data_IF_045565862340
#
_entry.id   IF_045565862340
#
_cell.length_a   1.000
_cell.length_b   1.000
_cell.length_c   1.000
_cell.angle_alpha   90.00
_cell.angle_beta   90.00
_cell.angle_gamma   90.00
#
_symmetry.space_group_name_H-M   'P 1'
#
loop_
_entity.id
_entity.type
_entity.pdbx_description
1 polymer ?
#
# COMPACT_ATOMS: atom_id res chain seq x y z
N UNK A 1 71.41 15.43 -21.86
CA UNK A 1 70.72 15.58 -21.14
C UNK A 1 69.06 15.62 -21.28
N UNK A 2 68.52 14.56 -20.00
CA UNK A 2 67.21 13.09 -20.26
C UNK A 2 66.23 14.19 -19.94
N UNK A 3 65.35 14.41 -20.80
CA UNK A 3 64.27 15.40 -20.20
C UNK A 3 62.83 14.36 -20.18
N UNK A 4 62.90 13.84 -18.61
CA UNK A 4 61.76 13.27 -18.31
C UNK A 4 61.10 14.06 -17.71
N UNK A 5 59.74 14.61 -18.76
CA UNK A 5 58.89 15.88 -18.12
C UNK A 5 57.31 14.57 -18.80
N UNK A 6 56.57 13.64 -17.87
CA UNK A 6 55.97 12.79 -17.58
C UNK A 6 54.86 14.11 -16.89
N UNK A 7 54.00 15.01 -17.68
CA UNK A 7 52.71 15.63 -17.99
C UNK A 7 51.78 15.06 -17.41
N UNK A 8 51.68 14.86 -15.67
CA UNK A 8 50.41 14.26 -15.17
C UNK A 8 49.29 14.83 -15.21
N UNK A 9 48.37 13.89 -16.14
CA UNK A 9 47.03 14.43 -17.17
C UNK A 9 46.21 14.82 -14.83
N UNK A 10 45.57 15.41 -15.01
CA UNK A 10 44.85 16.06 -13.65
C UNK A 10 43.89 15.05 -13.67
N UNK A 11 43.77 13.79 -12.74
CA UNK A 11 43.30 12.67 -12.65
C UNK A 11 41.44 13.74 -11.92
N UNK A 12 40.41 12.64 -12.86
CA UNK A 12 39.19 13.03 -12.76
C UNK A 12 38.74 13.14 -11.02
N UNK A 13 38.44 13.84 -10.39
CA UNK A 13 38.05 14.10 -8.90
C UNK A 13 36.89 14.05 -8.91
N UNK A 14 35.80 12.63 -8.62
CA UNK A 14 34.56 12.72 -8.81
C UNK A 14 33.86 13.31 -7.64
N UNK A 15 34.84 13.56 -6.48
CA UNK A 15 34.12 14.55 -5.68
C UNK A 15 33.84 15.95 -6.08
N UNK A 16 34.44 16.52 -6.88
CA UNK A 16 34.38 18.41 -7.18
C UNK A 16 33.58 18.49 -8.32
N UNK A 17 33.39 17.36 -8.84
CA UNK A 17 32.91 17.45 -10.45
C UNK A 17 31.14 17.31 -10.04
N UNK A 18 30.57 18.76 -10.73
CA UNK A 18 28.98 19.35 -10.65
C UNK A 18 29.14 19.64 -11.96
N UNK A 19 27.95 18.84 -12.39
CA UNK A 19 27.43 19.01 -13.52
C UNK A 19 27.16 20.06 -14.03
N UNK A 20 27.30 20.51 -15.16
CA UNK A 20 26.80 21.99 -15.33
C UNK A 20 25.25 21.98 -15.78
N UNK A 21 24.40 23.29 -14.77
CA UNK A 21 23.04 23.58 -15.20
C UNK A 21 23.06 24.81 -15.73
N UNK A 22 22.04 24.47 -16.68
CA UNK A 22 21.16 25.53 -17.97
C UNK A 22 20.07 26.15 -17.14
N UNK A 23 19.87 27.24 -17.45
CA UNK A 23 18.20 27.64 -17.48
C UNK A 23 17.32 27.44 -18.46
N UNK A 24 16.24 27.34 -18.53
CA UNK A 24 15.13 27.24 -19.76
C UNK A 24 15.80 28.28 -21.22
N UNK A 25 16.62 29.43 -21.26
CA UNK A 25 16.62 29.86 -22.23
C UNK A 25 18.30 29.30 -22.13
N UNK A 26 19.03 28.48 -21.84
CA UNK A 26 19.82 27.75 -22.29
C UNK A 26 21.35 28.42 -22.01
N UNK A 27 21.15 29.56 -21.24
CA UNK A 27 22.36 30.03 -20.49
C UNK A 27 22.69 29.78 -19.40
N UNK A 28 24.33 28.76 -19.08
CA UNK A 28 24.80 28.35 -18.11
C UNK A 28 24.89 29.44 -16.85
N UNK A 29 24.16 28.78 -15.53
CA UNK A 29 23.68 28.62 -14.29
C UNK A 29 25.20 28.41 -13.65
N UNK A 30 26.50 29.26 -13.18
CA UNK A 30 27.25 28.49 -12.62
C UNK A 30 26.90 28.15 -11.07
N UNK A 31 27.79 26.80 -10.72
CA UNK A 31 26.94 26.25 -9.45
C UNK A 31 27.70 27.44 -8.87
N UNK A 32 26.05 28.35 -7.98
CA UNK A 32 26.78 29.11 -6.40
C UNK A 32 26.96 27.90 -5.42
N UNK A 33 28.07 28.36 -5.89
CA UNK A 33 29.04 27.97 -4.15
C UNK A 33 28.54 28.29 -2.78
N UNK A 34 27.33 28.23 -2.49
CA UNK A 34 26.92 28.54 -0.90
C UNK A 34 28.11 27.90 -0.13
N UNK A 35 28.88 28.65 0.37
CA UNK A 35 29.90 28.69 1.18
C UNK A 35 29.46 28.20 2.70
N UNK A 36 28.17 28.64 2.63
CA UNK A 36 26.72 28.46 3.60
C UNK A 36 26.16 26.88 3.85
N UNK A 37 26.51 26.08 2.55
CA UNK A 37 25.93 25.12 2.81
C UNK A 37 26.66 23.60 3.53
N UNK A 38 27.73 24.44 3.73
CA UNK A 38 28.62 23.20 4.42
C UNK A 38 28.72 23.45 6.12
N UNK A 39 28.02 24.29 6.32
CA UNK A 39 27.95 25.39 7.98
C UNK A 39 26.93 24.67 8.52
N UNK A 40 25.54 24.98 7.68
CA UNK A 40 23.93 25.01 8.25
C UNK A 40 23.63 23.40 8.32
N UNK A 41 24.59 22.75 8.02
CA UNK A 41 23.98 21.08 8.49
C UNK A 41 25.13 20.61 9.73
N UNK A 42 26.09 21.79 9.93
CA UNK A 42 26.98 21.74 11.52
C UNK A 42 26.06 22.72 12.24
N UNK A 43 25.07 22.86 12.17
CA UNK A 43 24.22 23.84 13.39
C UNK A 43 24.13 23.19 14.69
N UNK A 44 25.52 23.29 15.45
CA UNK A 44 25.65 23.16 16.81
C UNK A 44 25.44 22.18 17.57
N UNK A 45 24.75 20.99 17.08
CA UNK A 45 24.32 19.43 17.78
C UNK A 45 25.42 18.75 17.25
N UNK A 46 26.39 18.29 18.06
CA UNK A 46 27.72 17.56 18.23
C UNK A 46 26.76 16.20 17.79
N UNK A 47 27.10 15.03 17.16
CA UNK A 47 26.46 14.50 16.80
C UNK A 47 26.81 13.35 17.91
N UNK A 48 27.45 13.37 19.00
CA UNK A 48 27.47 13.30 20.07
C UNK A 48 26.68 13.65 21.50
N UNK A 49 26.19 13.79 20.67
CA UNK A 49 25.03 15.17 22.01
C UNK A 49 23.97 14.81 21.64
N UNK A 50 23.71 14.40 20.32
CA UNK A 50 22.23 14.06 19.84
C UNK A 50 21.88 12.84 20.68
N UNK A 51 20.93 12.61 21.68
CA UNK A 51 20.83 11.32 21.70
C UNK A 51 18.76 11.22 21.14
N UNK A 52 18.88 10.36 19.95
CA UNK A 52 17.93 9.93 19.48
C UNK A 52 17.31 8.91 20.45
N UNK A 53 15.86 9.33 20.55
CA UNK A 53 14.79 8.28 21.32
C UNK A 53 14.92 6.93 20.95
N UNK A 54 15.26 5.79 21.65
CA UNK A 54 15.29 4.45 21.05
C UNK A 54 14.10 4.08 20.20
N UNK A 55 12.79 4.78 20.49
CA UNK A 55 11.56 4.60 19.70
C UNK A 55 11.69 5.44 18.05
N UNK A 56 12.88 5.86 17.98
CA UNK A 56 13.09 6.58 16.41
C UNK A 56 14.54 5.72 16.02
N UNK A 57 14.80 4.70 16.59
CA UNK A 57 15.57 3.59 15.98
C UNK A 57 14.80 2.68 15.66
N UNK A 58 14.56 2.57 13.95
CA UNK A 58 13.83 1.45 13.74
C UNK A 58 14.93 0.30 13.66
N UNK A 59 13.92 -1.17 13.17
CA UNK A 59 14.89 -2.24 12.97
C UNK A 59 15.71 -1.89 11.78
N UNK A 60 16.44 -2.58 11.23
CA UNK A 60 17.84 -2.24 10.53
C UNK A 60 17.19 -2.24 9.41
N UNK A 61 17.08 -1.32 8.30
CA UNK A 61 17.17 -1.18 6.94
C UNK A 61 17.49 -2.44 6.29
N UNK A 62 16.58 -3.33 5.97
CA UNK A 62 16.78 -4.59 4.83
C UNK A 62 17.28 -4.36 3.63
N UNK A 63 18.82 -5.11 3.87
CA UNK A 63 19.61 -4.82 2.33
C UNK A 63 18.96 -4.96 1.13
N UNK A 64 17.81 -5.47 1.43
CA UNK A 64 16.60 -5.96 -0.06
C UNK A 64 15.23 -5.07 0.22
N UNK A 65 14.85 -4.76 -1.06
CA UNK A 65 13.23 -4.09 -0.96
C UNK A 65 12.47 -5.33 -0.61
N UNK A 66 12.81 -6.58 -0.40
CA UNK A 66 11.66 -7.62 0.16
C UNK A 66 12.24 -7.80 1.35
N UNK A 67 13.40 -7.69 2.03
CA UNK A 67 13.56 -7.64 3.21
C UNK A 67 12.77 -6.38 4.03
N UNK A 68 12.81 -5.21 3.49
CA UNK A 68 12.26 -3.54 3.99
C UNK A 68 10.57 -3.88 4.25
N UNK A 69 10.10 -4.66 2.79
CA UNK A 69 8.50 -5.09 3.17
C UNK A 69 8.22 -5.90 3.98
N UNK A 70 8.85 -7.03 4.21
CA UNK A 70 8.83 -8.55 5.07
C UNK A 70 8.57 -7.58 6.56
N UNK A 71 9.92 -6.66 7.20
CA UNK A 71 9.89 -5.65 8.12
C UNK A 71 9.05 -4.81 8.28
N UNK A 72 8.59 -4.14 7.61
CA UNK A 72 7.52 -3.32 7.46
C UNK A 72 5.73 -4.10 7.67
N UNK A 73 5.50 -5.08 7.61
CA UNK A 73 4.52 -5.85 7.49
C UNK A 73 4.56 -6.34 8.94
N UNK A 74 5.83 -7.16 8.98
CA UNK A 74 5.73 -7.29 10.60
C UNK A 74 5.64 -6.33 11.88
N UNK A 75 5.78 -4.78 11.50
CA UNK A 75 6.05 -3.89 12.55
C UNK A 75 4.45 -3.33 12.87
N UNK A 76 3.40 -3.87 11.68
CA UNK A 76 2.19 -3.47 11.20
C UNK A 76 1.90 -4.65 12.06
N UNK A 77 2.18 -5.80 12.72
CA UNK A 77 1.36 -7.21 13.20
C UNK A 77 1.01 -6.82 14.50
N UNK A 78 -0.17 -6.27 15.03
CA UNK A 78 -0.04 -6.27 16.89
C UNK A 78 0.39 -7.53 17.59
N UNK A 79 1.42 -7.34 18.73
CA UNK A 79 1.67 -8.35 19.47
C UNK A 79 0.64 -9.02 20.24
N UNK A 80 0.48 -10.27 20.52
CA UNK A 80 -0.32 -11.40 20.98
C UNK A 80 -0.61 -11.17 22.52
N UNK A 81 -0.43 -10.48 22.67
CA UNK A 81 -0.25 -10.23 24.52
C UNK A 81 -1.53 -9.46 24.36
N UNK A 82 -2.20 -8.68 23.31
CA UNK A 82 -3.39 -7.55 22.84
C UNK A 82 -4.83 -8.61 23.01
N UNK A 83 -4.30 -9.94 22.68
CA UNK A 83 -5.45 -10.58 22.71
C UNK A 83 -6.02 -11.00 23.84
N UNK A 84 -7.01 -9.86 23.88
CA UNK A 84 -7.92 -9.73 25.87
C UNK A 84 -8.81 -10.52 26.06
N UNK A 85 -9.59 -11.24 24.98
CA UNK A 85 -10.61 -12.26 24.93
C UNK A 85 -10.36 -13.57 24.64
N UNK A 86 -9.32 -14.00 24.16
CA UNK A 86 -8.44 -15.20 23.92
C UNK A 86 -9.12 -16.20 22.67
N UNK A 87 -9.29 -15.44 21.99
CA UNK A 87 -9.76 -16.48 20.48
C UNK A 87 -8.77 -16.30 19.81
N UNK A 88 -7.20 -15.91 20.85
CA UNK A 88 -6.04 -16.26 19.99
C UNK A 88 -5.69 -15.04 18.35
N UNK A 89 -6.64 -14.53 18.60
CA UNK A 89 -6.58 -13.31 17.08
C UNK A 89 -6.64 -12.03 17.35
N UNK A 90 -5.70 -11.10 17.86
CA UNK A 90 -5.90 -9.33 17.90
C UNK A 90 -6.58 -9.19 16.82
N UNK A 91 -8.17 -9.07 17.26
CA UNK A 91 -8.74 -8.05 16.18
C UNK A 91 -9.16 -6.09 16.42
N UNK A 92 -9.90 -5.51 15.69
CA UNK A 92 -9.57 -4.08 15.74
C UNK A 92 -10.00 -3.73 17.31
N UNK A 93 -11.29 -3.77 17.73
CA UNK A 93 -11.25 -3.96 19.50
C UNK A 93 -10.59 -4.02 20.67
N UNK A 94 -9.71 -5.12 20.11
CA UNK A 94 -8.72 -5.51 21.02
C UNK A 94 -7.25 -4.63 21.15
N UNK A 95 -7.28 -4.18 19.96
CA UNK A 95 -6.41 -2.84 19.58
C UNK A 95 -6.55 -2.06 20.16
N UNK A 96 -7.92 -1.67 20.05
CA UNK A 96 -8.66 -0.08 20.41
C UNK A 96 -8.37 -0.14 22.59
N UNK A 97 -8.82 -1.20 23.12
CA UNK A 97 -8.78 -1.78 24.20
C UNK A 97 -7.45 -1.70 24.75
N UNK A 98 -6.57 -2.49 24.26
CA UNK A 98 -4.94 -2.46 24.49
C UNK A 98 -4.15 -1.34 25.18
N UNK A 99 -4.35 -0.29 23.98
CA UNK A 99 -3.69 0.70 23.61
C UNK A 99 -4.54 2.16 24.86
N UNK A 100 -5.68 1.87 25.57
CA UNK A 100 -6.23 2.45 26.84
C UNK A 100 -5.41 2.00 27.66
N UNK A 101 -4.98 0.58 28.01
CA UNK A 101 -4.23 0.20 29.05
C UNK A 101 -2.76 0.47 29.26
N UNK A 102 -2.38 -0.26 27.98
CA UNK A 102 -0.78 -0.15 27.69
C UNK A 102 -0.28 1.68 28.08
N UNK A 103 -0.03 1.91 29.16
CA UNK A 103 0.44 2.80 29.98
C UNK A 103 2.34 3.12 29.46
N UNK A 104 2.88 2.50 29.06
CA UNK A 104 4.44 2.56 28.92
C UNK A 104 4.43 2.74 27.91
N UNK A 105 3.33 2.50 26.80
CA UNK A 105 3.23 2.78 25.35
C UNK A 105 4.57 1.73 24.25
N UNK A 106 4.57 0.72 25.10
CA UNK A 106 5.81 -0.08 24.41
C UNK A 106 5.30 -1.37 23.32
N UNK A 107 3.80 -1.06 23.41
CA UNK A 107 2.91 -1.90 22.28
C UNK A 107 3.17 -3.48 22.73
N UNK A 108 3.12 -3.72 24.25
CA UNK A 108 3.26 -5.00 25.08
C UNK A 108 2.02 -4.82 26.20
N UNK A 109 1.21 -5.82 26.18
CA UNK A 109 0.56 -5.83 27.59
C UNK A 109 0.93 -6.50 28.83
N UNK A 110 1.50 -5.79 29.77
CA UNK A 110 1.72 -6.49 30.99
C UNK A 110 0.81 -7.41 31.73
N UNK A 111 0.55 -8.51 32.67
CA UNK A 111 0.17 -9.04 33.56
C UNK A 111 -0.78 -7.86 33.94
N UNK A 112 -0.25 -7.67 34.37
CA UNK A 112 -1.24 -6.20 35.45
C UNK A 112 -1.92 -5.41 34.17
N UNK A 113 -1.94 -4.92 33.56
CA UNK A 113 -2.03 -4.02 32.48
C UNK A 113 -3.12 -5.09 31.58
N UNK A 114 -3.25 -6.32 31.84
CA UNK A 114 -3.96 -7.15 30.98
C UNK A 114 -5.46 -7.86 31.73
N UNK A 115 -4.69 -7.41 33.24
CA UNK A 115 -5.86 -8.13 34.44
C UNK A 115 -6.91 -6.82 34.06
N UNK A 116 -6.43 -5.59 34.53
CA UNK A 116 -7.14 -4.25 34.31
C UNK A 116 -8.22 -4.24 33.31
N UNK A 117 -7.60 -4.53 32.08
CA UNK A 117 -8.20 -4.34 30.48
C UNK A 117 -9.49 -5.10 30.46
N UNK A 118 -9.26 -6.62 30.71
CA UNK A 118 -10.26 -7.53 31.26
C UNK A 118 -11.31 -7.39 32.01
N UNK A 119 -10.97 -6.78 32.85
CA UNK A 119 -12.16 -6.25 34.38
C UNK A 119 -12.65 -5.18 33.37
N UNK A 120 -12.28 -4.34 32.78
CA UNK A 120 -12.95 -3.22 31.88
C UNK A 120 -14.24 -3.72 31.09
N UNK A 121 -13.30 -4.71 30.65
CA UNK A 121 -14.33 -5.59 29.41
C UNK A 121 -15.58 -5.67 29.98
N UNK A 122 -15.21 -6.70 30.99
CA UNK A 122 -16.24 -7.18 31.78
C UNK A 122 -17.16 -6.54 32.35
N UNK A 123 -17.37 -5.38 32.81
CA UNK A 123 -17.56 -4.50 33.15
C UNK A 123 -18.43 -3.60 32.44
N UNK A 124 -17.73 -3.40 31.12
CA UNK A 124 -18.56 -3.06 29.86
C UNK A 124 -19.71 -3.48 29.14
N UNK A 125 -19.47 -4.82 29.35
CA UNK A 125 -20.39 -6.14 29.34
C UNK A 125 -21.62 -6.23 29.75
N UNK A 126 -21.54 -6.03 31.05
CA UNK A 126 -22.29 -5.67 32.16
C UNK A 126 -23.22 -4.82 32.24
N UNK A 127 -22.55 -3.24 32.18
CA UNK A 127 -23.64 -2.13 31.44
C UNK A 127 -24.42 -2.37 29.99
N UNK A 128 -23.78 -2.69 29.09
CA UNK A 128 -24.57 -3.42 28.33
C UNK A 128 -25.40 -3.93 28.56
N UNK A 129 -25.53 -5.32 29.62
CA UNK A 129 -26.47 -6.39 29.24
C UNK A 129 -27.30 -5.24 29.74
N UNK A 130 -27.37 -5.22 30.91
CA UNK A 130 -28.08 -4.20 32.07
C UNK A 130 -29.18 -3.18 31.03
N UNK A 131 -28.33 -2.54 29.80
CA UNK A 131 -29.00 -1.19 29.04
C UNK A 131 -30.16 -1.88 28.18
N UNK A 132 -29.81 -3.06 27.76
CA UNK A 132 -30.88 -3.81 26.51
C UNK A 132 -31.62 -4.21 27.77
N UNK A 133 -31.54 -4.77 28.59
CA UNK A 133 -33.13 -5.43 29.51
C UNK A 133 -33.39 -3.88 29.59
N UNK A 134 -33.02 -2.74 30.44
CA UNK A 134 -33.91 -2.01 30.22
C UNK A 134 -34.49 -1.03 28.99
N UNK A 135 -33.89 -1.47 27.58
CA UNK A 135 -34.67 -0.83 26.64
C UNK A 135 -35.69 -1.84 26.25
N UNK A 136 -35.66 -3.27 25.92
CA UNK A 136 -36.41 -4.16 25.89
C UNK A 136 -37.47 -4.02 27.26
N UNK A 137 -37.31 -4.19 28.99
CA UNK A 137 -38.51 -3.84 29.37
C UNK A 137 -39.24 -2.51 29.13
N UNK A 138 -38.74 -1.81 28.62
CA UNK A 138 -39.50 -0.42 28.14
C UNK A 138 -39.88 -0.55 26.37
N UNK A 139 -39.58 -1.24 26.04
CA UNK A 139 -40.54 -1.71 24.59
C UNK A 139 -41.26 -2.60 24.60
N UNK A 140 -41.54 -3.44 25.24
CA UNK A 140 -42.51 -4.40 26.06
C UNK A 140 -43.16 -3.56 26.75
N UNK A 141 -43.00 -2.54 27.56
CA UNK A 141 -44.10 -1.89 28.58
C UNK A 141 -44.21 -3.08 29.97
N UNK A 142 -43.08 -3.86 29.87
CA UNK A 142 -43.16 -5.13 31.27
C UNK A 142 -42.63 -3.81 32.92
N UNK A 143 -42.41 -3.15 32.64
CA UNK A 143 -42.16 -2.22 33.66
C UNK A 143 -43.17 -1.70 34.52
N UNK A 144 -44.59 -2.72 35.20
CA UNK A 144 -45.80 -2.61 35.53
C UNK A 144 -45.62 -1.87 37.04
N UNK A 145 -44.32 -1.21 37.35
CA UNK A 145 -44.54 -0.47 38.49
C UNK A 145 -44.10 1.21 38.30
N UNK A 146 -43.92 1.39 37.23
CA UNK A 146 -43.85 3.25 37.37
C UNK A 146 -45.33 3.66 37.08
N UNK A 147 -46.08 3.95 38.71
CA UNK A 147 -47.26 4.41 38.62
C UNK A 147 -47.24 5.82 37.69
N UNK A 148 -46.42 6.10 37.10
CA UNK A 148 -46.36 7.39 36.08
C UNK A 148 -46.26 7.06 35.00
N UNK A 149 -46.83 6.87 33.91
CA UNK A 149 -47.25 7.11 32.82
C UNK A 149 -48.08 7.57 32.43
N UNK A 150 -48.26 9.63 32.32
CA UNK A 150 -49.10 9.99 31.69
C UNK A 150 -49.49 9.28 30.16
N UNK A 151 -50.71 9.55 30.10
CA UNK A 151 -51.65 9.45 29.12
C UNK A 151 -50.42 9.61 27.91
N UNK A 152 -50.29 8.86 26.85
CA UNK A 152 -49.63 9.06 25.59
C UNK A 152 -51.21 9.59 24.39
N UNK A 153 -50.67 10.43 24.77
CA UNK A 153 -52.04 11.18 23.90
C UNK A 153 -51.74 10.75 22.36
N UNK A 154 -52.05 9.64 22.07
CA UNK A 154 -51.88 9.44 20.48
C UNK A 154 -52.88 10.30 19.46
N UNK A 155 -51.98 11.17 18.91
CA UNK A 155 -52.79 12.32 18.06
C UNK A 155 -52.88 11.30 16.72
N UNK A 156 -54.52 10.92 16.38
CA UNK A 156 -55.62 10.43 15.98
C UNK A 156 -54.95 11.93 14.64
N UNK A 157 -54.05 11.07 14.33
CA UNK A 157 -53.58 11.76 12.40
C UNK A 157 -54.22 11.03 11.47
N UNK A 158 -55.18 11.81 11.13
CA UNK A 158 -56.18 11.66 10.01
C UNK A 158 -55.68 11.00 8.75
N UNK A 159 -56.09 10.63 7.92
CA UNK A 159 -56.40 10.36 6.22
C UNK A 159 -55.55 8.82 6.30
N UNK A 160 -56.59 7.96 6.59
CA UNK A 160 -56.23 6.72 5.60
C UNK A 160 -56.22 7.28 3.87
N UNK A 161 -55.82 7.63 3.25
CA UNK A 161 -55.43 7.49 1.82
C UNK A 161 -54.73 6.36 1.17
N UNK A 162 -55.95 5.11 0.53
CA UNK A 162 -55.96 4.19 0.03
C UNK A 162 -54.22 3.92 -0.93
N UNK A 163 -53.23 3.56 -0.63
CA UNK A 163 -52.00 3.14 -1.21
C UNK A 163 -52.81 1.73 -1.78
N UNK A 164 -53.29 1.37 -2.85
CA UNK A 164 -53.80 0.63 -3.86
C UNK A 164 -52.40 0.36 -4.36
N UNK A 165 -51.99 -0.54 -4.60
CA UNK A 165 -51.22 -0.65 -6.13
C UNK A 165 -49.63 -0.63 -6.20
N UNK A 166 -48.65 -0.70 -5.73
CA UNK A 166 -47.93 -0.59 -5.69
C UNK A 166 -46.68 -1.86 -5.75
N UNK A 167 -47.58 -3.27 -6.23
CA UNK A 167 -46.93 -4.47 -6.34
C UNK A 167 -46.79 -4.27 -7.89
N UNK A 168 -46.29 -3.14 -8.71
CA UNK A 168 -45.60 -3.35 -9.79
C UNK A 168 -44.38 -3.77 -9.43
N UNK A 169 -43.66 -5.34 -9.83
CA UNK A 169 -42.78 -5.59 -9.63
C UNK A 169 -41.74 -4.99 -9.87
N UNK A 170 -40.94 -4.37 -10.09
CA UNK A 170 -40.21 -4.31 -10.50
C UNK A 170 -38.94 -4.89 -11.34
N UNK A 171 -39.34 -4.82 -12.73
CA UNK A 171 -38.14 -6.00 -13.44
C UNK A 171 -37.34 -5.10 -13.61
N UNK A 172 -36.30 -5.29 -12.57
CA UNK A 172 -34.54 -4.83 -12.75
C UNK A 172 -34.27 -5.37 -13.86
N UNK A 173 -33.35 -4.43 -14.48
CA UNK A 173 -32.72 -5.24 -15.64
C UNK A 173 -31.97 -6.17 -15.28
N UNK A 174 -31.61 -7.71 -15.82
CA UNK A 174 -31.03 -8.65 -15.25
C UNK A 174 -29.32 -7.51 -15.10
N UNK A 175 -29.11 -7.56 -13.76
CA UNK A 175 -27.87 -6.73 -13.03
C UNK A 175 -26.83 -7.72 -13.21
N UNK A 176 -27.09 -9.13 -13.54
CA UNK A 176 -26.00 -10.32 -13.55
C UNK A 176 -24.93 -10.15 -15.24
N UNK A 177 -24.31 -9.20 -14.97
CA UNK A 177 -23.00 -8.94 -15.56
C UNK A 177 -22.16 -9.88 -14.65
N UNK A 178 -22.39 -11.27 -14.85
CA UNK A 178 -21.34 -12.08 -14.40
C UNK A 178 -19.60 -11.03 -14.09
N UNK A 179 -19.19 -10.85 -12.85
CA UNK A 179 -18.37 -10.28 -12.42
C UNK A 179 -16.91 -11.06 -13.21
N UNK A 180 -16.68 -10.95 -13.98
CA UNK A 180 -15.35 -11.39 -14.97
C UNK A 180 -14.57 -10.91 -13.68
N UNK A 181 -13.97 -11.62 -12.61
CA UNK A 181 -13.29 -11.38 -11.98
C UNK A 181 -11.83 -11.97 -12.77
N UNK A 182 -11.34 -11.52 -14.00
CA UNK A 182 -9.65 -11.67 -14.00
C UNK A 182 -8.97 -12.21 -12.85
N UNK A 183 -8.46 -13.08 -12.30
CA UNK A 183 -7.44 -13.44 -11.18
C UNK A 183 -6.22 -12.59 -11.47
N UNK A 184 -5.35 -12.61 -11.08
CA UNK A 184 -3.98 -11.56 -11.43
C UNK A 184 -3.38 -12.90 -12.14
N UNK A 185 -3.28 -14.08 -11.68
CA UNK A 185 -2.44 -15.13 -12.98
C UNK A 185 -3.39 -14.86 -14.47
N UNK A 186 -4.98 -14.54 -14.37
CA UNK A 186 -5.21 -14.37 -15.74
C UNK A 186 -4.90 -13.33 -16.33
N UNK A 187 -4.53 -11.99 -15.77
CA UNK A 187 -3.91 -11.39 -16.21
C UNK A 187 -2.99 -11.35 -16.64
N UNK A 188 -2.06 -11.70 -16.07
CA UNK A 188 -0.45 -12.23 -16.58
C UNK A 188 -0.41 -12.61 -17.82
N UNK A 189 -1.21 -14.19 -17.63
CA UNK A 189 -1.06 -14.67 -18.49
C UNK A 189 -1.70 -14.38 -19.77
N UNK A 190 -2.82 -13.76 -19.96
CA UNK A 190 -3.33 -12.63 -21.30
C UNK A 190 -1.86 -11.46 -21.90
N UNK A 191 -1.57 -11.16 -21.02
CA UNK A 191 -0.24 -10.05 -20.93
C UNK A 191 1.04 -10.91 -21.96
N UNK A 192 1.24 -12.64 -21.42
CA UNK A 192 2.57 -13.04 -21.89
C UNK A 192 1.86 -13.24 -23.24
N UNK A 193 0.63 -13.75 -23.36
CA UNK A 193 -0.06 -14.56 -24.80
C UNK A 193 -0.23 -13.50 -25.77
N UNK A 194 -0.67 -11.89 -25.61
CA UNK A 194 -0.17 -11.19 -26.73
C UNK A 194 1.15 -10.34 -26.96
N UNK A 195 1.93 -10.54 -25.61
CA UNK A 195 3.47 -10.17 -26.25
C UNK A 195 4.44 -11.13 -26.79
N UNK A 196 3.75 -12.50 -27.11
CA UNK A 196 4.07 -13.44 -27.63
C UNK A 196 3.60 -13.21 -29.14
N UNK A 197 1.83 -13.33 -29.19
CA UNK A 197 1.85 -12.88 -30.78
C UNK A 197 2.03 -11.35 -31.77
N UNK A 198 2.13 -10.38 -30.43
CA UNK A 198 3.24 -9.38 -31.31
C UNK A 198 4.37 -9.85 -31.61
N UNK A 199 5.22 -10.28 -31.01
CA UNK A 199 6.38 -10.62 -31.14
C UNK A 199 6.09 -11.85 -32.86
N UNK A 200 5.10 -12.84 -32.93
CA UNK A 200 5.30 -13.55 -34.21
C UNK A 200 4.86 -12.64 -34.97
N UNK A 201 3.78 -11.80 -34.88
CA UNK A 201 3.78 -10.81 -35.91
C UNK A 201 5.05 -9.72 -36.66
N UNK A 202 5.98 -9.30 -35.59
CA UNK A 202 7.10 -8.94 -35.95
C UNK A 202 8.03 -10.04 -37.06
N UNK A 203 7.91 -10.39 -36.34
CA UNK A 203 8.79 -11.85 -36.89
C UNK A 203 8.07 -12.00 -38.85
N UNK A 204 6.67 -12.42 -38.68
CA UNK A 204 6.30 -12.80 -39.82
C UNK A 204 6.15 -11.22 -40.92
N UNK A 205 6.07 -9.96 -40.41
CA UNK A 205 6.49 -8.48 -41.07
C UNK A 205 8.27 -8.46 -41.61
N UNK A 206 8.52 -9.18 -40.77
CA UNK A 206 10.51 -9.26 -40.56
C UNK A 206 10.72 -9.85 -42.27
N UNK A 207 10.06 -11.51 -42.22
CA UNK A 207 9.92 -12.50 -43.19
C UNK A 207 9.55 -11.72 -44.39
N UNK A 208 8.74 -11.21 -44.53
CA UNK A 208 7.80 -10.69 -45.73
C UNK A 208 8.32 -9.88 -45.89
N UNK A 209 9.14 -8.74 -45.46
CA UNK A 209 10.06 -7.80 -45.86
C UNK A 209 11.08 -7.89 -46.28
N UNK A 210 12.10 -9.57 -45.35
CA UNK A 210 13.40 -9.72 -45.83
C UNK A 210 13.13 -11.42 -46.62
N UNK A 211 12.33 -11.43 -47.82
CA UNK A 211 12.23 -12.87 -48.43
C UNK A 211 13.36 -13.17 -48.20
N UNK A 212 14.05 -14.61 -47.55
CA UNK A 212 15.21 -15.34 -47.22
C UNK A 212 15.96 -16.01 -48.49
N UNK A 213 14.76 -15.89 -49.61
CA UNK A 213 14.72 -16.77 -51.23
C UNK A 213 14.86 -15.42 -51.61
N UNK A 214 16.00 -14.57 -52.07
CA UNK A 214 16.55 -13.51 -53.32
C UNK A 214 17.16 -14.83 -53.98
N UNK A 215 16.33 -15.02 -54.72
CA UNK A 215 16.46 -16.39 -56.40
C UNK A 215 17.82 -15.41 -57.01
N UNK A 216 19.15 -15.89 -56.25
CA UNK A 216 20.23 -15.78 -57.01
C UNK A 216 20.09 -16.45 -58.37
N UNK A 217 20.09 -15.28 -59.40
CA UNK A 217 20.06 -15.52 -61.21
C UNK A 217 21.91 -16.28 -61.02
N UNK A 218 21.21 -17.45 -61.46
CA UNK A 218 21.68 -18.69 -61.86
C UNK A 218 23.49 -18.24 -62.51
N UNK A 219 24.98 -17.97 -62.36
CA UNK A 219 25.68 -17.48 -62.46
C UNK A 219 26.10 -19.10 -63.25
N UNK A 220 26.30 -18.48 -64.66
CA UNK A 220 26.53 -19.55 -65.32
C UNK A 220 28.40 -19.50 -65.25
N UNK A 221 28.69 -20.65 -65.06
CA UNK A 221 30.40 -20.93 -64.82
C UNK A 221 31.19 -20.31 -65.83
N UNK A 222 31.39 -19.37 -66.25
CA UNK A 222 32.19 -18.92 -67.37
C UNK A 222 33.53 -20.69 -68.16
N UNK A 223 33.52 -21.42 -67.18
CA UNK A 223 34.33 -22.21 -66.87
C UNK A 223 33.97 -23.89 -68.04
N UNK A 224 32.92 -23.56 -68.28
CA UNK A 224 32.31 -24.36 -69.32
C UNK A 224 33.29 -24.38 -70.60
N UNK A 225 34.61 -24.72 -70.88
CA UNK A 225 35.18 -24.74 -72.10
C UNK A 225 34.17 -25.82 -72.92
N UNK A 226 33.75 -25.52 -73.75
CA UNK A 226 32.53 -26.03 -74.73
C UNK A 226 34.34 -26.97 -75.90
N UNK A 227 34.63 -27.83 -75.41
CA UNK A 227 35.08 -28.68 -76.33
C UNK A 227 36.93 -29.46 -75.77
N UNK A 228 36.78 -30.72 -75.69
CA UNK A 228 38.31 -31.46 -75.22
C UNK A 228 38.69 -31.32 -76.99
#
# INVERSE_FOLDING_TARGET
ATITGESSKPGFDASKHVPPTYDIGGHYNPPKISTKVAETFNNGINAKDVRIPESWIGPEPGKTRTSMKHTQKVSLVPDPSFDIDGDGVVGEKDILISRMFDKNKDGILDKTEKTTAMQHLEQYHNKLAKKTEMKQNSLWGINRDTKNTYFRVEHKKRLMSDFKDHNKSSTEPPTKRAVYRKTMSDMKFNRRKADRQKLEELKTNWDLKNPSQETKSYIRSEFLVNNP
#
